data_IF_525800572242
#
_entry.id   IF_525800572242
#
_cell.length_a   1.000
_cell.length_b   1.000
_cell.length_c   1.000
_cell.angle_alpha   90.00
_cell.angle_beta   90.00
_cell.angle_gamma   90.00
#
_symmetry.space_group_name_H-M   'P 1'
#
loop_
_entity.id
_entity.type
_entity.pdbx_description
1 polymer ?
#
# COMPACT_ATOMS: atom_id res chain seq x y z
N UNK A 1 0.89 11.61 17.20
CA UNK A 1 1.05 9.81 16.68
C UNK A 1 1.95 9.52 16.17
N UNK A 2 3.14 10.24 16.14
CA UNK A 2 4.29 9.81 14.81
C UNK A 2 5.34 8.73 15.11
N UNK A 3 5.55 8.41 16.09
CA UNK A 3 6.86 7.34 16.57
C UNK A 3 7.44 6.22 15.82
N UNK A 4 6.19 5.39 16.20
CA UNK A 4 5.35 4.05 16.16
C UNK A 4 5.63 3.99 14.32
N UNK A 5 5.63 4.55 13.99
CA UNK A 5 4.89 4.60 12.49
C UNK A 5 6.19 4.41 11.46
N UNK A 6 7.36 5.40 12.11
CA UNK A 6 8.76 5.61 11.28
C UNK A 6 9.56 4.31 11.63
N UNK A 7 9.12 3.28 12.28
CA UNK A 7 9.82 1.98 12.58
C UNK A 7 8.68 0.90 12.29
N UNK A 8 7.70 1.14 12.17
CA UNK A 8 7.01 0.04 11.28
C UNK A 8 7.40 -0.43 9.99
N UNK A 9 7.35 -2.17 9.80
CA UNK A 9 7.29 -2.51 8.62
C UNK A 9 5.89 -2.76 8.13
N UNK A 10 5.38 -2.86 6.98
CA UNK A 10 4.59 -3.07 6.78
C UNK A 10 4.36 -4.42 5.23
N UNK A 11 3.34 -4.78 5.32
CA UNK A 11 3.15 -5.94 4.26
C UNK A 11 1.86 -5.63 3.98
N UNK A 12 1.68 -6.46 2.76
CA UNK A 12 0.16 -6.79 1.92
C UNK A 12 -0.80 -7.99 3.57
N UNK A 13 -1.65 -7.64 3.54
CA UNK A 13 -2.97 -8.26 4.24
C UNK A 13 -2.97 -10.14 3.71
N UNK A 14 -3.13 -11.09 4.03
CA UNK A 14 -3.08 -12.05 3.98
C UNK A 14 -4.51 -12.37 2.97
N UNK A 15 -5.27 -11.68 3.74
CA UNK A 15 -6.83 -11.54 3.32
C UNK A 15 -7.45 -10.54 2.17
N UNK A 16 -6.50 -10.07 1.38
CA UNK A 16 -6.05 -9.29 0.28
C UNK A 16 -5.90 -10.14 -0.99
N UNK A 17 -6.61 -10.11 -2.01
CA UNK A 17 -6.32 -10.93 -3.42
C UNK A 17 -6.31 -9.57 -4.51
N UNK A 18 -5.42 -10.19 -5.43
CA UNK A 18 -4.78 -8.55 -6.15
C UNK A 18 -4.06 -9.35 -7.36
N UNK A 19 -4.91 -8.21 -8.92
CA UNK A 19 -4.35 -8.14 -9.79
C UNK A 19 -3.97 -7.26 -10.51
N UNK A 20 -2.99 -7.50 -11.34
CA UNK A 20 -2.32 -6.13 -12.06
C UNK A 20 -2.58 -6.53 -13.55
N UNK A 21 -2.76 -5.00 -14.06
CA UNK A 21 -3.28 -5.09 -16.00
C UNK A 21 -3.44 -3.71 -16.01
N UNK A 22 -2.80 -3.16 -17.47
CA UNK A 22 -2.44 -2.13 -18.31
C UNK A 22 -1.93 -1.07 -17.02
N UNK A 23 -1.10 -1.33 -16.14
CA UNK A 23 -0.50 -0.35 -15.37
C UNK A 23 -1.04 -0.32 -14.03
N UNK A 24 -2.31 -0.84 -13.94
CA UNK A 24 -3.19 -0.60 -12.54
C UNK A 24 -3.25 -1.95 -12.01
N UNK A 25 -3.35 -1.75 -10.53
CA UNK A 25 -3.98 -2.60 -9.68
C UNK A 25 -5.20 -2.59 -9.18
N UNK A 26 -5.75 -4.02 -9.04
CA UNK A 26 -7.33 -4.19 -8.58
C UNK A 26 -7.06 -5.10 -7.75
N UNK A 27 -7.79 -4.86 -6.42
CA UNK A 27 -7.42 -5.04 -4.65
C UNK A 27 -9.50 -5.68 -4.49
N UNK A 28 -8.99 -7.17 -3.92
CA UNK A 28 -10.54 -7.39 -3.32
C UNK A 28 -10.06 -8.12 -1.88
N UNK A 29 -10.49 -7.03 -1.23
CA UNK A 29 -10.77 -7.51 0.31
C UNK A 29 -11.74 -8.99 0.73
N UNK A 30 -11.13 -9.88 1.07
CA UNK A 30 -11.51 -11.30 1.17
C UNK A 30 -12.22 -11.82 2.76
N UNK A 31 -11.83 -10.32 3.23
CA UNK A 31 -11.83 -10.87 5.04
C UNK A 31 -13.53 -10.92 5.31
N UNK A 32 -14.30 -10.75 4.40
CA UNK A 32 -15.78 -10.27 5.47
C UNK A 32 -17.00 -10.85 4.25
N UNK A 33 -16.32 -11.08 2.89
CA UNK A 33 -17.73 -11.07 1.79
C UNK A 33 -17.14 -11.90 0.89
N UNK A 34 -18.13 -13.31 0.33
CA UNK A 34 -18.15 -13.55 -1.05
C UNK A 34 -18.48 -12.71 -2.24
N UNK A 35 -18.98 -11.30 -2.32
CA UNK A 35 -19.09 -10.51 -2.84
C UNK A 35 -18.69 -9.15 -2.58
N UNK A 36 -17.59 -8.75 -2.89
CA UNK A 36 -16.39 -8.44 -2.53
C UNK A 36 -16.17 -7.68 -4.02
N UNK A 37 -16.35 -6.73 -4.71
CA UNK A 37 -16.11 -6.18 -5.62
C UNK A 37 -14.58 -5.65 -5.71
N UNK A 38 -13.82 -5.75 -7.20
CA UNK A 38 -12.43 -5.11 -6.62
C UNK A 38 -12.79 -3.53 -7.26
N UNK A 39 -11.57 -3.07 -6.54
CA UNK A 39 -11.59 -1.85 -6.02
C UNK A 39 -10.03 -1.83 -6.75
N UNK A 40 -10.00 -0.77 -7.60
CA UNK A 40 -8.98 0.24 -8.53
C UNK A 40 -8.33 0.81 -7.73
N UNK A 41 -6.54 0.42 -7.74
CA UNK A 41 -5.59 1.12 -7.06
C UNK A 41 -4.84 1.85 -8.05
N UNK A 42 -5.23 3.39 -8.30
CA UNK A 42 -4.12 3.79 -9.44
C UNK A 42 -3.02 4.28 -9.55
N UNK A 43 -2.43 4.92 -10.03
CA UNK A 43 -1.13 5.58 -9.80
C UNK A 43 -1.21 6.90 -8.90
N UNK A 44 -0.65 7.22 -8.02
CA UNK A 44 0.91 6.55 -7.89
C UNK A 44 0.79 5.62 -7.23
N UNK A 45 -0.24 5.47 -5.76
CA UNK A 45 -0.26 4.36 -5.20
C UNK A 45 -0.17 2.69 -5.63
N UNK A 46 -0.61 2.35 -6.79
CA UNK A 46 -0.26 1.48 -7.20
C UNK A 46 1.23 0.87 -7.23
N UNK A 47 2.56 1.68 -7.60
CA UNK A 47 3.64 1.99 -7.76
C UNK A 47 4.02 1.41 -6.03
N UNK A 48 3.49 1.82 -4.88
CA UNK A 48 3.19 1.45 -3.57
C UNK A 48 2.97 0.33 -3.11
N UNK A 49 1.75 0.05 -3.47
CA UNK A 49 1.40 -1.57 -3.08
C UNK A 49 2.07 -2.51 -4.15
N UNK A 50 3.03 -2.53 -5.32
CA UNK A 50 3.76 -3.45 -5.93
C UNK A 50 5.11 -3.53 -4.84
N UNK A 51 5.47 -2.34 -4.66
CA UNK A 51 6.76 -2.89 -3.29
C UNK A 51 6.05 -3.74 -2.56
N UNK A 52 5.64 -3.37 -1.42
CA UNK A 52 4.62 -4.25 -0.12
C UNK A 52 4.16 -5.99 -1.03
N UNK A 53 3.72 -5.78 -1.83
CA UNK A 53 3.23 -7.03 -2.51
C UNK A 53 4.93 -8.16 -2.89
N UNK A 54 5.48 -7.08 -3.17
CA UNK A 54 7.08 -7.77 -3.48
C UNK A 54 7.81 -8.69 -2.29
N UNK A 55 7.87 -7.41 -1.13
CA UNK A 55 8.40 -7.70 0.43
C UNK A 55 7.88 -6.66 1.61
N UNK A 56 7.76 -6.63 3.07
CA UNK A 56 7.40 -6.44 4.08
C UNK A 56 8.83 -4.86 3.70
N UNK A 57 8.07 -3.78 3.82
CA UNK A 57 8.52 -2.51 3.45
C UNK A 57 8.49 -1.94 4.62
N UNK A 58 9.61 -0.67 5.07
CA UNK A 58 9.03 0.40 5.98
C UNK A 58 9.08 1.64 5.04
N UNK A 59 9.08 2.77 5.97
CA UNK A 59 8.78 3.78 5.74
C UNK A 59 9.33 4.17 4.71
N UNK A 60 10.82 4.30 4.79
CA UNK A 60 12.11 4.79 3.73
C UNK A 60 11.92 3.84 2.43
N UNK A 61 11.77 2.62 2.54
CA UNK A 61 11.36 2.10 1.33
C UNK A 61 10.02 2.26 0.41
N UNK A 62 9.50 2.91 1.28
CA UNK A 62 8.22 3.34 0.35
C UNK A 62 8.06 4.74 -0.41
N UNK A 63 8.91 5.42 0.48
CA UNK A 63 9.39 7.01 0.63
C UNK A 63 10.43 7.20 -0.89
N UNK A 64 11.04 6.13 -0.58
CA UNK A 64 11.93 6.21 -2.23
C UNK A 64 11.26 5.79 -3.46
N UNK A 65 10.14 4.80 -3.24
CA UNK A 65 9.26 4.39 -4.38
C UNK A 65 8.55 5.53 -4.74
N UNK A 66 8.21 6.21 -4.08
CA UNK A 66 6.97 7.29 -4.14
C UNK A 66 8.16 8.66 -4.56
N UNK A 67 8.82 8.70 -4.19
CA UNK A 67 9.95 9.75 -4.98
C UNK A 67 10.51 9.45 -6.34
N UNK A 68 10.62 8.50 -6.19
CA UNK A 68 10.78 8.31 -7.86
C UNK A 68 9.94 8.32 -8.81
N UNK A 69 8.18 7.85 -8.11
CA UNK A 69 7.23 8.18 -8.78
C UNK A 69 6.51 9.29 -9.38
N UNK A 70 6.37 9.91 -8.31
CA UNK A 70 5.53 11.80 -8.36
C UNK A 70 7.12 12.66 -8.01
N UNK A 71 8.47 12.31 -7.64
CA UNK A 71 8.98 13.24 -7.10
C UNK A 71 9.10 13.85 -5.74
N UNK A 72 10.12 14.69 -5.11
CA UNK A 72 10.55 14.45 -3.83
C UNK A 72 9.60 15.02 -3.06
N UNK A 73 9.25 15.95 -3.67
CA UNK A 73 8.10 17.09 -2.68
C UNK A 73 6.56 16.44 -2.28
N UNK A 74 6.21 15.56 -3.42
CA UNK A 74 4.73 15.07 -2.74
C UNK A 74 4.87 13.93 -2.34
N UNK A 75 5.89 12.86 -2.21
CA UNK A 75 6.38 11.78 -2.24
C UNK A 75 6.14 11.56 -0.32
N UNK A 76 5.88 11.78 0.51
CA UNK A 76 6.21 12.17 1.91
C UNK A 76 4.60 11.63 1.81
N UNK A 77 3.50 12.92 1.76
CA UNK A 77 2.33 13.16 1.27
C UNK A 77 1.78 12.02 1.14
N UNK A 78 1.98 11.45 -0.35
CA UNK A 78 1.84 10.27 -0.64
C UNK A 78 2.02 9.04 0.10
N UNK A 79 3.06 8.27 0.42
CA UNK A 79 3.26 7.61 1.57
C UNK A 79 2.30 7.45 2.85
N UNK A 80 2.10 8.71 3.46
CA UNK A 80 1.27 8.59 4.79
C UNK A 80 0.02 8.70 4.24
N UNK A 81 -0.91 9.16 3.55
CA UNK A 81 -2.16 8.95 2.76
C UNK A 81 -1.99 7.89 2.42
N UNK A 82 -1.17 7.14 1.76
CA UNK A 82 -1.01 5.20 1.34
C UNK A 82 -1.39 4.81 2.57
N UNK A 83 -0.55 4.88 3.45
CA UNK A 83 -0.56 3.94 5.00
C UNK A 83 -1.90 3.96 5.53
N UNK A 84 -2.00 5.66 5.96
CA UNK A 84 -3.10 5.74 6.64
C UNK A 84 -4.45 5.01 5.88
N UNK A 85 -4.63 5.17 4.98
CA UNK A 85 -6.36 4.72 3.88
C UNK A 85 -5.90 2.71 3.82
N UNK A 86 -5.00 2.47 3.65
CA UNK A 86 -4.82 0.76 3.36
C UNK A 86 -4.55 0.49 4.53
N UNK A 87 -3.89 0.91 5.71
CA UNK A 87 -4.26 0.06 7.12
C UNK A 87 -5.20 0.14 7.66
N UNK A 88 -5.93 1.63 7.78
CA UNK A 88 -7.29 1.73 7.84
C UNK A 88 -8.38 0.48 7.28
N UNK A 89 -8.24 0.51 6.01
CA UNK A 89 -9.18 -0.65 5.28
C UNK A 89 -8.67 -2.15 4.98
N UNK A 90 -7.63 -2.72 6.31
CA UNK A 90 -6.65 -3.66 6.82
C UNK A 90 -6.55 -4.42 5.39
N UNK A 91 -5.52 -3.51 4.69
CA UNK A 91 -5.57 -3.76 2.76
C UNK A 91 -3.84 -4.45 3.31
N UNK A 92 -3.31 -3.40 3.94
CA UNK A 92 -1.54 -3.41 4.42
C UNK A 92 -1.59 -3.59 6.24
N UNK A 93 -0.66 -4.57 6.55
CA UNK A 93 -0.98 -5.25 8.29
C UNK A 93 1.08 -4.80 8.56
N UNK A 94 0.85 -4.52 9.99
CA UNK A 94 2.19 -4.94 10.31
C UNK A 94 3.20 -6.01 9.83
N UNK A 95 4.31 -6.01 9.40
CA UNK A 95 5.28 -7.46 9.22
C UNK A 95 5.65 -7.29 10.74
N UNK A 96 5.78 -9.04 11.27
CA UNK A 96 6.64 -9.22 12.43
C UNK A 96 8.40 -9.11 12.05
#
# INVERSE_FOLDING_TARGET
>A
MAIAQIHARWRTSADVAWVEGEGRVALVDLSGSVSALPQLCPEPAASLWRALAARPCTYDDLLTVATETVGGGDAPALVEAFVEAFAAARLIVPAA
#
